data_IF_824595515538
#
_entry.id   IF_824595515538
#
_cell.length_a   1.000
_cell.length_b   1.000
_cell.length_c   1.000
_cell.angle_alpha   90.00
_cell.angle_beta   90.00
_cell.angle_gamma   90.00
#
_symmetry.space_group_name_H-M   'P 1'
#
loop_
_entity.id
_entity.type
_entity.pdbx_description
1 polymer ?
#
# COMPACT_ATOMS: atom_id res chain seq x y z
N UNK A 1 17.18 -6.30 12.05
CA UNK A 1 17.94 -7.21 11.25
C UNK A 1 17.20 -8.06 9.66
N UNK A 2 17.12 -7.94 8.84
CA UNK A 2 15.81 -8.81 8.08
C UNK A 2 16.59 -9.08 7.05
N UNK A 3 16.82 -10.15 6.78
CA UNK A 3 17.04 -11.48 5.41
C UNK A 3 16.75 -12.88 5.82
N UNK A 4 15.50 -13.35 5.32
CA UNK A 4 16.08 -14.84 4.32
C UNK A 4 16.61 -14.32 3.04
N UNK A 5 17.74 -14.50 2.63
CA UNK A 5 18.61 -14.36 1.35
C UNK A 5 17.95 -15.75 0.52
N UNK A 6 16.35 -16.10 0.87
CA UNK A 6 16.44 -16.94 -0.14
C UNK A 6 15.23 -16.05 -0.80
N UNK A 7 14.83 -16.53 -2.19
CA UNK A 7 14.07 -16.10 -2.98
C UNK A 7 12.82 -17.27 -2.55
N UNK A 8 11.75 -16.66 -2.34
CA UNK A 8 10.41 -17.70 -1.69
C UNK A 8 9.89 -17.30 -3.08
N UNK A 9 9.37 -18.39 -4.12
CA UNK A 9 8.48 -17.89 -4.78
C UNK A 9 6.78 -18.38 -4.71
N UNK A 10 6.08 -17.93 -3.40
CA UNK A 10 4.66 -18.49 -2.85
C UNK A 10 4.28 -17.45 -3.70
N UNK A 11 3.10 -17.94 -3.84
CA UNK A 11 1.65 -17.36 -3.91
C UNK A 11 0.84 -16.69 -2.97
N UNK A 12 0.96 -15.65 -2.80
CA UNK A 12 -0.36 -15.19 -1.50
C UNK A 12 -1.78 -14.54 -2.21
N UNK A 13 -2.97 -14.62 -1.10
CA UNK A 13 -4.12 -14.63 -2.36
C UNK A 13 -4.57 -13.57 -1.14
N UNK A 14 -5.02 -12.35 -1.51
CA UNK A 14 -5.87 -11.01 -0.78
C UNK A 14 -7.39 -11.28 -1.56
N UNK A 15 -8.31 -11.28 -0.67
CA UNK A 15 -9.88 -10.97 -0.76
C UNK A 15 -10.30 -9.94 0.01
N UNK A 16 -11.15 -9.00 -0.34
CA UNK A 16 -11.88 -8.15 0.40
C UNK A 16 -12.63 -8.64 1.45
N UNK A 17 -13.25 -8.26 2.71
CA UNK A 17 -14.23 -9.17 3.37
C UNK A 17 -13.49 -10.63 4.23
N UNK A 18 -12.83 -11.50 3.44
CA UNK A 18 -11.84 -12.54 4.39
C UNK A 18 -12.19 -12.91 5.76
N UNK A 19 -11.92 -13.85 6.38
CA UNK A 19 -11.96 -13.80 7.53
C UNK A 19 -10.10 -12.84 8.10
N UNK A 20 -10.31 -12.84 8.87
CA UNK A 20 -8.60 -12.40 9.51
C UNK A 20 -7.51 -13.80 10.31
N UNK A 21 -6.70 -13.78 10.03
CA UNK A 21 -5.59 -14.41 10.68
C UNK A 21 -5.84 -16.10 9.57
N UNK A 22 -6.23 -16.24 8.29
CA UNK A 22 -6.03 -17.06 7.26
C UNK A 22 -4.46 -17.18 7.09
N UNK A 23 -4.49 -17.77 6.04
CA UNK A 23 -2.91 -18.79 5.62
C UNK A 23 -2.31 -17.66 4.68
N UNK A 24 -2.93 -16.72 3.43
CA UNK A 24 -3.32 -16.35 2.39
C UNK A 24 -2.98 -17.45 1.33
N UNK A 25 -3.84 -18.27 1.40
CA UNK A 25 -3.85 -19.24 0.16
C UNK A 25 -5.07 -19.05 -0.87
N UNK A 26 -5.26 -19.44 -1.93
CA UNK A 26 -6.64 -19.20 -2.46
C UNK A 26 -7.80 -19.74 -1.93
N UNK A 27 -7.43 -20.93 -1.56
CA UNK A 27 -8.51 -21.30 -0.36
C UNK A 27 -9.04 -20.44 0.74
N UNK A 28 -7.77 -19.90 1.18
CA UNK A 28 -8.07 -19.42 2.91
C UNK A 28 -7.47 -18.01 2.49
N UNK A 29 -7.48 -17.09 1.57
CA UNK A 29 -6.98 -15.70 1.48
C UNK A 29 -7.05 -14.70 2.48
N UNK A 30 -5.54 -13.85 2.28
CA UNK A 30 -6.06 -12.85 3.61
C UNK A 30 -6.72 -11.80 3.54
N UNK A 31 -7.49 -11.44 4.72
CA UNK A 31 -8.47 -10.15 5.00
C UNK A 31 -7.85 -8.44 4.00
N UNK A 32 -6.87 -8.14 4.11
CA UNK A 32 -5.94 -7.49 3.92
C UNK A 32 -4.44 -7.37 3.33
N UNK A 33 -4.28 -6.41 2.37
CA UNK A 33 -3.43 -6.53 1.51
C UNK A 33 -2.04 -6.07 2.34
N UNK A 34 -2.00 -4.93 3.35
CA UNK A 34 -1.27 -5.46 4.57
C UNK A 34 -0.70 -6.42 5.17
N UNK A 35 -1.78 -7.61 5.33
CA UNK A 35 -1.31 -8.97 5.85
C UNK A 35 -0.47 -9.70 4.50
N UNK A 36 -0.86 -9.51 3.46
CA UNK A 36 -0.41 -10.02 2.15
C UNK A 36 0.58 -9.73 2.03
N UNK A 37 1.44 -8.03 2.17
CA UNK A 37 2.88 -7.35 1.91
C UNK A 37 3.83 -8.40 3.42
N UNK A 38 3.19 -8.04 4.61
CA UNK A 38 3.85 -8.70 5.99
C UNK A 38 4.12 -9.76 5.75
N UNK A 39 3.69 -10.66 5.18
CA UNK A 39 4.10 -12.17 4.64
C UNK A 39 4.78 -12.84 4.00
N UNK A 40 5.27 -11.59 2.99
CA UNK A 40 5.58 -11.62 1.65
C UNK A 40 7.71 -11.66 1.84
N UNK A 41 8.25 -12.38 1.18
CA UNK A 41 9.94 -12.33 1.46
C UNK A 41 10.22 -11.95 -0.17
N UNK A 42 11.25 -12.35 -0.52
CA UNK A 42 12.07 -11.51 -2.04
C UNK A 42 11.26 -12.82 -2.74
N UNK A 43 10.74 -12.22 -4.25
CA UNK A 43 9.99 -13.72 -5.14
C UNK A 43 8.99 -13.71 -4.87
N UNK A 44 8.69 -13.44 -3.99
CA UNK A 44 6.81 -13.77 -3.79
C UNK A 44 6.12 -12.53 -4.69
N UNK A 45 4.62 -13.60 -4.71
CA UNK A 45 3.90 -12.65 -5.73
C UNK A 45 2.26 -12.64 -4.53
N UNK A 46 2.11 -11.46 -4.83
CA UNK A 46 0.40 -10.79 -4.09
C UNK A 46 -0.43 -10.72 -5.02
N UNK A 47 -1.39 -11.78 -4.78
CA UNK A 47 -2.32 -11.72 -5.56
C UNK A 47 -3.81 -11.04 -5.33
N UNK A 48 -4.55 -10.02 -5.67
CA UNK A 48 -5.36 -9.04 -4.60
C UNK A 48 -6.84 -9.40 -5.67
N UNK A 49 -7.77 -10.13 -5.20
CA UNK A 49 -9.00 -10.15 -5.82
C UNK A 49 -9.92 -8.90 -5.85
N UNK A 50 -10.78 -9.38 -6.61
CA UNK A 50 -11.40 -8.24 -7.15
C UNK A 50 -12.57 -7.65 -5.60
N UNK A 51 -12.62 -6.07 -4.62
CA UNK A 51 -12.70 -5.35 -3.97
C UNK A 51 -12.48 -4.47 -3.68
N UNK A 52 -13.16 -3.53 -2.18
CA UNK A 52 -12.43 -2.15 -1.91
C UNK A 52 -12.07 -2.55 -1.05
N UNK A 53 -10.46 -1.89 -0.23
CA UNK A 53 -9.24 -2.03 0.57
C UNK A 53 -9.35 -0.85 1.32
N UNK A 54 -9.51 -0.63 2.23
CA UNK A 54 -9.67 0.71 2.88
C UNK A 54 -8.86 0.69 4.41
N UNK A 55 -8.20 2.24 4.48
CA UNK A 55 -7.76 2.19 5.81
C UNK A 55 -8.14 2.61 7.00
N UNK A 56 -7.91 2.70 8.08
CA UNK A 56 -8.85 3.38 9.31
C UNK A 56 -8.60 4.44 9.12
N UNK A 57 -9.76 5.18 9.57
CA UNK A 57 -9.60 6.83 8.99
C UNK A 57 -8.14 7.38 9.97
N UNK A 58 -7.41 8.15 8.51
CA UNK A 58 -6.21 8.87 8.66
C UNK A 58 -5.07 8.17 8.87
N UNK A 59 -4.99 6.87 8.59
CA UNK A 59 -4.23 6.17 8.32
C UNK A 59 -3.66 5.34 7.16
N UNK A 60 -2.64 4.62 6.38
CA UNK A 60 -2.15 4.14 5.18
C UNK A 60 -3.38 3.04 4.87
N UNK A 61 -3.47 2.96 3.40
CA UNK A 61 -4.09 1.74 3.57
C UNK A 61 -3.08 0.28 3.54
N UNK A 62 -1.91 0.82 2.77
CA UNK A 62 -0.62 -0.39 3.06
C UNK A 62 0.80 0.42 3.12
N UNK A 63 1.33 -0.11 4.08
CA UNK A 63 2.20 0.10 4.40
C UNK A 63 3.76 -0.89 3.74
N UNK A 64 4.56 -0.65 2.95
CA UNK A 64 5.75 -1.40 2.76
C UNK A 64 6.89 -1.36 3.01
N UNK A 65 7.39 -2.54 3.85
CA UNK A 65 8.53 -2.23 4.85
C UNK A 65 9.45 -3.01 4.30
N UNK A 66 9.01 -4.27 3.42
CA UNK A 66 9.58 -5.39 2.72
C UNK A 66 10.89 -5.06 1.65
N UNK A 67 11.20 -5.42 1.23
CA UNK A 67 12.65 -5.13 0.25
C UNK A 67 12.99 -6.56 -0.43
N UNK A 68 12.80 -6.67 -2.07
CA UNK A 68 13.23 -7.51 -2.44
C UNK A 68 14.69 -7.90 -3.00
N UNK A 69 14.98 -8.08 -3.90
CA UNK A 69 15.91 -8.25 -4.59
C UNK A 69 16.55 -7.56 -5.68
N UNK A 70 17.65 -7.49 -6.55
CA UNK A 70 18.00 -7.15 -7.91
C UNK A 70 17.24 -8.09 -9.10
N UNK A 71 17.21 -9.40 -8.35
CA UNK A 71 17.17 -10.43 -9.50
C UNK A 71 15.51 -11.17 -8.83
N UNK A 72 14.77 -10.90 -7.45
CA UNK A 72 13.53 -11.42 -7.02
C UNK A 72 12.73 -10.41 -6.26
N UNK A 73 12.06 -9.84 -6.57
CA UNK A 73 11.19 -8.67 -6.95
C UNK A 73 9.57 -9.24 -6.12
N UNK A 74 9.42 -8.48 -4.98
CA UNK A 74 8.26 -8.90 -4.97
C UNK A 74 7.09 -8.26 -4.85
N UNK A 75 6.19 -8.89 -5.71
CA UNK A 75 5.04 -8.87 -6.85
C UNK A 75 3.88 -8.28 -6.05
N UNK A 76 3.35 -7.40 -6.09
CA UNK A 76 1.58 -7.07 -5.48
C UNK A 76 0.62 -6.99 -6.85
N UNK A 77 0.18 -7.74 -7.11
CA UNK A 77 -0.78 -7.38 -8.31
C UNK A 77 -2.32 -8.31 -7.92
N UNK A 78 -3.47 -7.46 -8.91
CA UNK A 78 -4.47 -7.78 -9.02
C UNK A 78 -4.38 -9.54 -9.76
N UNK A 79 -5.41 -10.16 -8.93
CA UNK A 79 -5.59 -11.73 -9.20
C UNK A 79 -6.10 -11.77 -10.64
N UNK A 80 -5.95 -12.20 -11.75
CA UNK A 80 -6.36 -12.79 -12.73
C UNK A 80 -6.58 -11.24 -14.22
N UNK A 81 -8.19 -11.10 -14.32
CA UNK A 81 -8.35 -9.82 -14.67
C UNK A 81 -9.29 -8.76 -13.74
N UNK A 82 -8.89 -8.97 -12.55
CA UNK A 82 -9.74 -8.49 -11.19
C UNK A 82 -9.64 -7.03 -11.24
N UNK A 83 -10.12 -6.17 -10.55
CA UNK A 83 -9.51 -4.42 -10.37
C UNK A 83 -10.02 -4.11 -8.98
N UNK A 84 -8.77 -4.71 -8.28
CA UNK A 84 -8.80 -3.83 -6.62
C UNK A 84 -8.70 -2.60 -6.83
N UNK A 85 -9.61 -2.00 -5.78
CA UNK A 85 -9.62 -0.64 -5.18
C UNK A 85 -8.90 -0.38 -4.29
N UNK A 86 -7.93 0.56 -4.05
CA UNK A 86 -8.14 0.66 -2.42
C UNK A 86 -8.92 2.51 -2.53
N UNK A 87 -9.87 2.34 -1.82
CA UNK A 87 -10.37 3.43 -1.39
C UNK A 87 -9.87 4.38 0.16
N UNK A 88 -9.84 5.35 0.33
CA UNK A 88 -8.97 6.18 1.28
C UNK A 88 -9.28 6.91 1.63
N UNK A 89 -9.19 7.66 2.79
CA UNK A 89 -9.40 8.96 3.05
C UNK A 89 -8.30 9.59 4.41
N UNK A 90 -7.12 8.90 4.44
CA UNK A 90 -5.32 9.11 4.78
C UNK A 90 -4.85 9.48 4.54
N UNK A 91 -3.68 8.95 4.56
CA UNK A 91 -1.99 9.94 3.86
C UNK A 91 -2.04 9.39 2.43
N UNK A 92 -1.87 7.59 1.96
CA UNK A 92 -1.34 7.20 1.37
C UNK A 92 -2.16 5.78 0.72
N UNK A 93 -2.42 5.73 -0.36
CA UNK A 93 -2.59 4.19 -0.84
C UNK A 93 -1.78 3.18 -0.26
N UNK A 94 -0.64 3.26 -1.14
CA UNK A 94 0.76 3.03 -0.97
C UNK A 94 1.59 3.41 -0.59
N UNK A 95 2.14 3.28 0.74
CA UNK A 95 3.29 3.78 1.83
C UNK A 95 4.63 3.29 1.67
N UNK A 96 5.96 3.24 0.61
CA UNK A 96 7.17 3.12 0.29
C UNK A 96 7.56 3.46 1.45
N UNK A 97 7.88 3.24 2.75
CA UNK A 97 8.97 3.45 3.41
C UNK A 97 10.24 3.14 3.61
N UNK A 98 11.39 4.23 4.07
CA UNK A 98 12.84 4.13 3.58
C UNK A 98 13.52 2.82 3.78
N UNK A 99 14.07 2.57 3.12
CA UNK A 99 14.40 1.19 3.15
C UNK A 99 13.73 0.09 2.17
N UNK A 100 12.76 0.37 1.86
CA UNK A 100 11.76 -0.70 0.74
C UNK A 100 12.35 -0.46 -0.52
N UNK A 101 12.96 -1.49 -1.42
CA UNK A 101 13.25 -1.63 -2.74
C UNK A 101 12.87 -2.85 -3.09
N UNK A 102 12.77 -3.03 -4.80
CA UNK A 102 12.21 -3.99 -5.31
C UNK A 102 11.44 -4.75 -5.34
N UNK A 103 10.40 -3.56 -5.41
CA UNK A 103 8.82 -4.13 -5.14
C UNK A 103 7.89 -3.05 -6.55
N UNK A 104 7.39 -4.76 -7.05
CA UNK A 104 6.29 -3.94 -8.21
C UNK A 104 5.16 -4.03 -7.92
N UNK A 105 3.98 -2.85 -8.05
CA UNK A 105 3.00 -2.81 -7.95
C UNK A 105 2.08 -2.62 -8.93
N UNK A 106 1.35 -3.11 -9.32
CA UNK A 106 0.51 -3.47 -11.34
C UNK A 106 -1.01 -3.89 -10.70
N UNK A 107 -1.83 -2.95 -12.27
CA UNK A 107 -2.77 -3.44 -11.57
C UNK A 107 -4.76 -3.42 -10.26
N UNK A 108 -4.14 -1.85 -9.85
CA UNK A 108 -4.74 -1.35 -8.84
C UNK A 108 -5.63 -0.35 -9.17
N UNK A 109 -7.04 0.02 -9.12
CA UNK A 109 -7.83 1.02 -9.15
C UNK A 109 -6.96 2.00 -7.23
N UNK A 110 -6.94 3.30 -7.61
CA UNK A 110 -6.34 3.93 -6.34
C UNK A 110 -7.04 5.09 -6.23
N UNK A 111 -7.99 5.28 -5.35
CA UNK A 111 -9.48 6.49 -4.97
C UNK A 111 -8.65 7.36 -3.72
N UNK A 112 -8.24 8.53 -3.76
CA UNK A 112 -8.28 9.34 -2.63
C UNK A 112 -9.42 10.08 -2.17
N UNK A 113 -9.45 10.39 -1.42
CA UNK A 113 -10.75 11.42 -0.84
C UNK A 113 -11.45 12.82 -1.67
N UNK A 114 -11.09 12.64 -2.26
CA UNK A 114 -10.90 14.46 -3.07
C UNK A 114 -12.37 14.19 -3.40
N UNK A 115 -13.09 13.52 -4.02
CA UNK A 115 -14.92 13.74 -4.05
C UNK A 115 -15.29 13.94 -3.08
N UNK A 116 -15.34 13.94 -1.97
CA UNK A 116 -15.62 14.37 -0.74
C UNK A 116 -14.82 15.36 0.24
N UNK A 117 -14.15 16.16 -0.25
CA UNK A 117 -13.66 17.70 0.40
C UNK A 117 -14.19 18.60 -0.44
N UNK A 118 -14.59 19.80 0.66
CA UNK A 118 -15.65 20.77 0.11
C UNK A 118 -14.01 22.06 0.07
N UNK A 119 -14.88 22.74 -0.76
CA UNK A 119 -14.02 23.98 -1.00
C UNK A 119 -13.78 24.65 0.61
N UNK A 120 -15.12 25.01 1.50
CA UNK A 120 -15.12 25.57 2.74
C UNK A 120 -14.20 24.54 3.79
N UNK A 121 -14.29 23.13 4.32
CA UNK A 121 -13.01 22.15 4.77
C UNK A 121 -11.99 22.46 4.19
N UNK A 122 -11.18 22.49 3.03
CA UNK A 122 -10.30 23.01 2.22
C UNK A 122 -9.45 24.35 2.97
N UNK A 123 -10.18 24.97 2.71
CA UNK A 123 -9.84 26.49 3.62
C UNK A 123 -9.53 26.71 4.93
N UNK A 124 -10.03 25.80 5.99
CA UNK A 124 -9.85 25.72 7.01
C UNK A 124 -8.94 24.88 7.30
N UNK A 125 -8.41 23.85 6.67
CA UNK A 125 -7.37 23.02 7.21
C UNK A 125 -5.95 23.40 8.02
N UNK A 126 -5.93 22.71 9.20
CA UNK A 126 -5.03 23.20 10.06
C UNK A 126 -3.78 22.88 9.32
N UNK A 127 -2.72 23.66 9.78
CA UNK A 127 -1.74 24.29 9.16
C UNK A 127 -0.71 24.25 7.86
N UNK A 128 -2.51 24.70 7.18
CA UNK A 128 -2.42 25.97 5.82
C UNK A 128 -2.04 27.30 6.11
N UNK A 129 -1.71 27.85 4.70
CA UNK A 129 -1.53 29.46 4.94
C UNK A 129 -2.36 30.24 5.66
N UNK A 130 -3.99 29.57 5.62
CA UNK A 130 -4.91 30.88 5.79
C UNK A 130 -5.34 30.06 7.50
N UNK A 131 -4.95 29.25 7.86
CA UNK A 131 -5.21 28.41 9.02
C UNK A 131 -3.53 27.88 9.74
N UNK A 132 -2.37 28.49 9.79
CA UNK A 132 -1.25 28.13 10.21
C UNK A 132 -1.19 27.35 11.51
N UNK A 133 -2.27 27.15 12.32
CA UNK A 133 -2.41 26.53 13.49
C UNK A 133 -2.60 25.20 13.52
N UNK A 134 -2.14 24.09 14.44
CA UNK A 134 -2.59 22.90 14.61
C UNK A 134 -1.96 22.08 13.29
N UNK A 135 -1.93 20.41 13.36
CA UNK A 135 -1.80 19.47 12.80
C UNK A 135 -2.39 19.23 11.60
N UNK A 136 -1.94 18.88 10.16
CA UNK A 136 -2.45 18.90 9.11
C UNK A 136 -3.17 17.60 9.31
N UNK A 137 -4.20 17.55 8.43
CA UNK A 137 -5.79 16.86 8.36
C UNK A 137 -5.11 15.76 7.05
N UNK A 138 -4.70 14.50 7.32
CA UNK A 138 -4.81 13.41 5.97
C UNK A 138 -5.92 13.69 4.59
N UNK A 139 -7.05 13.99 5.62
CA UNK A 139 -8.56 13.92 4.62
C UNK A 139 -7.93 15.06 3.45
N UNK A 140 -7.21 15.88 3.22
CA UNK A 140 -6.96 16.47 2.63
C UNK A 140 -5.74 16.78 1.67
N UNK A 141 -4.74 15.60 2.11
CA UNK A 141 -3.18 15.46 2.37
C UNK A 141 -3.11 13.97 1.07
N UNK A 142 -4.32 13.10 0.91
CA UNK A 142 -4.13 12.13 0.22
C UNK A 142 -3.04 11.97 -0.60
N UNK A 143 -2.17 10.74 -1.14
CA UNK A 143 -1.41 10.18 -1.86
C UNK A 143 -1.88 9.05 -2.79
N UNK A 144 -2.00 8.81 -3.47
CA UNK A 144 -1.85 7.70 -4.30
C UNK A 144 -1.06 6.49 -4.04
N UNK A 145 0.78 6.89 -4.58
CA UNK A 145 1.39 5.44 -3.73
C UNK A 145 2.40 7.18 -3.43
N UNK A 146 3.49 6.98 -2.40
CA UNK A 146 4.20 7.71 -1.91
C UNK A 146 6.12 6.42 -1.58
N UNK A 147 6.62 7.17 -1.90
CA UNK A 147 7.59 6.77 -2.02
C UNK A 147 9.00 7.52 -0.80
N UNK A 148 9.83 7.13 -0.12
CA UNK A 148 10.33 7.71 1.09
C UNK A 148 11.92 7.42 1.24
N UNK A 149 12.76 7.34 0.66
CA UNK A 149 14.27 7.71 0.14
C UNK A 149 14.90 7.99 1.99
N UNK A 150 14.49 9.31 2.56
CA UNK A 150 15.39 9.71 3.38
C UNK A 150 15.91 8.75 4.69
N UNK A 151 17.34 8.72 4.08
CA UNK A 151 17.68 8.17 5.55
C UNK A 151 18.36 6.71 4.91
N UNK A 152 18.59 6.13 3.83
CA UNK A 152 19.20 4.62 3.72
C UNK A 152 19.78 5.42 2.14
N UNK A 153 20.99 4.50 1.98
CA UNK A 153 21.98 4.55 0.90
C UNK A 153 21.71 3.82 -0.40
N UNK A 154 19.98 3.40 -0.18
CA UNK A 154 19.41 2.15 -1.46
C UNK A 154 18.40 2.97 -2.45
N UNK A 155 18.72 2.92 -3.79
CA UNK A 155 18.16 3.69 -4.54
C UNK A 155 16.65 2.89 -4.74
N UNK A 156 15.46 3.21 -4.69
CA UNK A 156 14.36 2.73 -4.52
C UNK A 156 13.75 2.44 -5.91
N UNK A 157 13.90 1.37 -6.35
CA UNK A 157 13.28 0.75 -7.75
C UNK A 157 12.05 0.16 -7.39
N UNK A 158 11.45 1.16 -8.34
CA UNK A 158 10.36 0.71 -8.43
C UNK A 158 9.41 1.08 -9.71
N UNK A 159 8.43 -0.32 -10.38
CA UNK A 159 8.12 0.01 -11.63
C UNK A 159 6.86 0.19 -11.52
N UNK A 160 5.53 0.72 -12.07
CA UNK A 160 4.62 1.17 -12.57
C UNK A 160 4.35 1.12 -14.37
N UNK A 161 3.92 -0.07 -14.45
CA UNK A 161 3.63 -0.09 -15.40
C UNK A 161 2.23 -0.11 -16.08
#
# INVERSE_FOLDING_TARGET
>A
MYAPNTASNKKYYVQAGANPGTAGTLAAPFNTIQRGIDAAAPGDSIFVMAGTYTNTAGSDVVVIRRTGTPTNWIVLTNYQNDKPKLSFNGYQGFNLVAGAAYIKIQGFEIEGNNANVTLAQATTQPGSCDNPTGTVNPAFNGNGISVSGRGAVMYGHITLP
#
